data_IF_178797582193
#
_entry.id   IF_178797582193
#
_cell.length_a   1.000
_cell.length_b   1.000
_cell.length_c   1.000
_cell.angle_alpha   90.00
_cell.angle_beta   90.00
_cell.angle_gamma   90.00
#
_symmetry.space_group_name_H-M   'P 1'
#
loop_
_entity.id
_entity.type
_entity.pdbx_description
1 polymer ?
#
# COMPACT_ATOMS: atom_id res chain seq x y z
N UNK A 1 39.40 -8.08 98.38
CA UNK A 1 40.02 -7.95 96.47
C UNK A 1 38.55 -7.95 96.34
N UNK A 2 38.42 -7.41 95.14
CA UNK A 2 37.39 -7.55 93.80
C UNK A 2 35.95 -8.68 94.07
N UNK A 3 34.76 -7.59 94.03
CA UNK A 3 33.13 -7.36 93.15
C UNK A 3 32.61 -8.45 92.59
N UNK A 4 31.53 -8.14 92.10
CA UNK A 4 30.30 -8.76 91.81
C UNK A 4 30.42 -8.83 90.21
N UNK A 5 29.79 -9.73 89.55
CA UNK A 5 29.54 -9.34 88.26
C UNK A 5 27.98 -9.55 87.53
N UNK A 6 27.74 -8.66 87.23
CA UNK A 6 26.73 -8.01 86.54
C UNK A 6 25.62 -9.11 85.57
N UNK A 7 24.36 -9.04 85.29
CA UNK A 7 23.99 -9.24 84.53
C UNK A 7 24.25 -8.10 83.34
N UNK A 8 24.20 -8.35 82.05
CA UNK A 8 23.74 -7.30 81.06
C UNK A 8 22.82 -8.03 79.92
N UNK A 9 21.40 -8.09 79.69
CA UNK A 9 21.03 -8.38 78.07
C UNK A 9 21.15 -7.05 77.25
N UNK A 10 21.89 -7.15 76.10
CA UNK A 10 22.55 -6.70 75.16
C UNK A 10 21.00 -5.74 74.67
N UNK A 11 21.06 -4.69 74.54
CA UNK A 11 19.81 -3.79 74.18
C UNK A 11 20.68 -3.58 72.75
N UNK A 12 19.81 -3.05 71.60
CA UNK A 12 20.73 -2.74 70.27
C UNK A 12 20.38 -0.91 70.27
N UNK A 13 20.90 -0.92 69.57
CA UNK A 13 21.26 0.98 69.88
C UNK A 13 20.04 1.61 68.93
N UNK A 14 19.83 2.14 68.85
CA UNK A 14 18.18 2.90 68.29
C UNK A 14 18.83 4.62 67.11
N UNK A 15 19.73 4.20 66.52
CA UNK A 15 20.23 5.25 65.12
C UNK A 15 20.54 4.84 63.89
N UNK A 16 20.57 3.46 63.77
CA UNK A 16 20.91 3.01 62.73
C UNK A 16 20.05 2.45 61.59
N UNK A 17 18.47 2.95 61.67
CA UNK A 17 17.45 2.49 61.30
C UNK A 17 16.56 2.81 60.18
N UNK A 18 16.96 4.57 60.39
CA UNK A 18 16.06 5.59 59.42
C UNK A 18 16.85 5.28 57.58
N UNK A 19 18.19 5.58 57.71
CA UNK A 19 18.82 5.66 56.06
C UNK A 19 18.90 3.77 55.42
N UNK A 20 18.52 3.18 56.47
CA UNK A 20 18.66 1.53 55.92
C UNK A 20 17.47 1.12 55.53
N UNK A 21 16.41 1.79 56.14
CA UNK A 21 14.50 1.92 55.33
C UNK A 21 14.47 2.63 54.29
N UNK A 22 15.33 3.66 54.24
CA UNK A 22 14.70 4.55 53.11
C UNK A 22 15.49 3.52 51.48
N UNK A 23 17.07 3.44 52.07
CA UNK A 23 17.20 2.08 51.05
C UNK A 23 17.07 1.30 50.45
N UNK A 24 16.22 0.34 51.38
CA UNK A 24 15.55 -1.04 51.08
C UNK A 24 14.76 -0.33 50.49
N UNK A 25 13.60 0.90 50.41
CA UNK A 25 12.50 0.94 50.04
C UNK A 25 12.62 1.44 48.63
N UNK A 26 13.79 2.16 48.49
CA UNK A 26 14.11 3.02 47.35
C UNK A 26 14.42 1.40 46.09
N UNK A 27 15.57 0.19 47.11
CA UNK A 27 15.25 -0.74 45.88
C UNK A 27 14.34 -1.50 45.87
N UNK A 28 13.49 -1.73 46.59
CA UNK A 28 12.54 -2.32 46.30
C UNK A 28 11.24 -1.86 45.28
N UNK A 29 11.58 0.00 45.23
CA UNK A 29 10.51 1.13 43.70
C UNK A 29 11.50 0.60 42.94
N UNK A 30 13.07 0.44 42.46
CA UNK A 30 13.68 0.21 41.95
C UNK A 30 13.33 -1.27 40.95
N UNK A 31 12.91 -1.92 41.67
CA UNK A 31 12.67 -3.53 41.55
C UNK A 31 11.29 -3.70 40.61
N UNK A 32 10.17 -2.72 41.01
CA UNK A 32 8.42 -2.66 40.84
C UNK A 32 8.69 -2.30 39.42
N UNK A 33 9.77 -0.73 39.35
CA UNK A 33 10.01 -0.49 38.30
C UNK A 33 10.15 -0.84 36.70
N UNK A 34 11.06 -1.83 37.31
CA UNK A 34 11.97 -2.72 36.26
C UNK A 34 10.71 -3.56 35.50
N UNK A 35 10.15 -4.07 36.66
CA UNK A 35 9.25 -5.32 35.95
C UNK A 35 8.10 -5.16 34.61
N UNK A 36 7.64 -3.49 35.22
CA UNK A 36 6.50 -2.92 34.23
C UNK A 36 7.22 -3.08 33.16
N UNK A 37 7.88 -2.86 32.58
CA UNK A 37 8.77 -1.28 31.47
C UNK A 37 9.35 -2.51 30.13
N UNK A 38 9.02 -3.57 30.40
CA UNK A 38 9.61 -4.90 29.27
C UNK A 38 8.30 -5.29 28.61
N UNK A 39 7.38 -5.75 28.72
CA UNK A 39 5.82 -5.68 28.28
C UNK A 39 5.45 -5.20 27.36
N UNK A 40 5.74 -3.75 27.58
CA UNK A 40 5.17 -2.54 26.74
C UNK A 40 6.11 -2.54 25.05
N UNK A 41 7.18 -2.67 25.70
CA UNK A 41 8.50 -2.89 24.40
C UNK A 41 8.25 -3.89 23.34
N UNK A 42 7.91 -4.75 23.64
CA UNK A 42 7.94 -6.00 22.97
C UNK A 42 6.60 -6.37 22.71
N UNK A 43 5.48 -5.67 22.36
CA UNK A 43 4.28 -5.62 22.42
C UNK A 43 4.09 -4.52 21.15
N UNK A 44 5.52 -3.21 21.53
CA UNK A 44 5.29 -2.22 20.43
C UNK A 44 5.97 -2.84 19.43
N UNK A 45 7.38 -3.77 19.52
CA UNK A 45 7.92 -4.65 18.44
C UNK A 45 7.03 -5.59 17.12
N UNK A 46 6.69 -6.02 18.42
CA UNK A 46 5.26 -7.19 17.09
C UNK A 46 4.38 -6.36 16.17
N UNK A 47 4.29 -5.04 16.91
CA UNK A 47 3.03 -4.44 15.79
C UNK A 47 3.96 -3.72 14.89
N UNK A 48 5.29 -3.47 14.93
CA UNK A 48 6.34 -2.51 14.00
C UNK A 48 6.81 -3.85 12.93
N UNK A 49 6.77 -5.12 13.29
CA UNK A 49 7.01 -6.11 12.04
C UNK A 49 5.93 -6.23 11.48
N UNK A 50 4.57 -6.42 11.92
CA UNK A 50 3.32 -6.43 10.98
C UNK A 50 3.36 -5.44 10.15
N UNK A 51 3.53 -3.91 10.95
CA UNK A 51 3.14 -2.86 9.83
C UNK A 51 4.29 -2.65 8.78
N UNK A 52 5.49 -3.30 8.66
CA UNK A 52 6.71 -3.37 8.24
C UNK A 52 6.09 -4.19 7.00
N UNK A 53 5.74 -5.49 7.41
CA UNK A 53 4.96 -6.70 6.59
C UNK A 53 4.43 -5.96 5.70
N UNK A 54 3.25 -5.37 5.73
CA UNK A 54 2.18 -4.73 5.31
C UNK A 54 2.77 -3.85 4.72
N UNK A 55 3.73 -2.76 4.58
CA UNK A 55 4.47 -1.59 3.96
C UNK A 55 5.25 -2.95 3.19
N UNK A 56 5.96 -3.35 3.07
CA UNK A 56 6.23 -4.68 1.73
C UNK A 56 5.79 -4.76 1.03
N UNK A 57 4.49 -5.03 1.12
CA UNK A 57 3.34 -5.71 0.46
C UNK A 57 2.30 -4.62 -0.37
N UNK A 58 2.99 -3.27 -0.01
CA UNK A 58 1.85 -2.55 -0.97
C UNK A 58 2.35 -2.80 -2.36
N UNK A 59 1.35 -3.17 -3.41
CA UNK A 59 1.62 -3.17 -4.63
C UNK A 59 2.34 -2.48 -5.29
N UNK A 60 3.78 -2.21 -5.80
CA UNK A 60 4.71 -1.19 -5.94
C UNK A 60 3.93 -0.98 -7.79
N UNK A 61 2.70 0.25 -7.50
CA UNK A 61 2.42 -0.23 -8.96
C UNK A 61 3.24 0.97 -9.71
N UNK A 62 3.56 0.51 -11.15
CA UNK A 62 4.81 0.66 -11.63
C UNK A 62 4.29 1.64 -13.15
N UNK A 63 3.34 1.21 -13.16
CA UNK A 63 2.44 2.18 -14.88
C UNK A 63 1.18 2.67 -14.00
N UNK A 64 1.07 4.24 -14.57
CA UNK A 64 -0.27 4.75 -14.30
C UNK A 64 -0.39 5.48 -15.48
N UNK A 65 -2.08 5.53 -15.45
CA UNK A 65 -2.33 6.76 -16.67
C UNK A 65 -3.97 7.14 -16.45
N UNK A 66 -3.66 8.52 -16.77
CA UNK A 66 -5.44 8.90 -16.24
C UNK A 66 -5.75 9.47 -17.91
N UNK A 67 -6.88 8.68 -18.25
CA UNK A 67 -7.16 8.63 -19.50
C UNK A 67 -8.73 9.44 -19.44
N UNK A 68 -7.93 10.80 -19.89
CA UNK A 68 -9.22 12.06 -19.81
C UNK A 68 -10.16 12.41 -21.75
N UNK A 69 -11.06 12.82 -21.32
CA UNK A 69 -11.76 12.87 -22.45
C UNK A 69 -11.66 14.21 -23.35
N UNK A 70 -12.61 14.46 -24.32
CA UNK A 70 -11.89 15.21 -25.41
C UNK A 70 -12.35 16.87 -24.62
N UNK A 71 -13.17 17.14 -23.36
CA UNK A 71 -13.18 18.11 -22.62
C UNK A 71 -11.99 18.13 -21.30
N UNK A 72 -11.28 17.48 -21.32
CA UNK A 72 -9.89 16.98 -20.76
C UNK A 72 -10.34 16.59 -19.03
N UNK A 73 -12.13 16.34 -19.23
CA UNK A 73 -12.35 14.83 -17.65
C UNK A 73 -11.94 13.94 -17.07
N UNK A 74 -11.42 13.65 -16.21
CA UNK A 74 -10.87 12.28 -15.92
C UNK A 74 -11.87 10.83 -16.24
N UNK A 75 -11.78 10.31 -17.33
CA UNK A 75 -12.77 9.62 -17.81
C UNK A 75 -12.36 7.97 -17.22
N UNK A 76 -11.16 7.49 -16.94
CA UNK A 76 -10.54 6.17 -16.89
C UNK A 76 -9.29 6.35 -15.94
N UNK A 77 -9.20 5.87 -14.98
CA UNK A 77 -7.89 5.92 -14.37
C UNK A 77 -6.94 4.05 -14.79
N UNK A 78 -5.94 4.16 -15.27
CA UNK A 78 -5.66 2.88 -15.60
C UNK A 78 -4.16 2.70 -14.93
N UNK A 79 -3.98 1.17 -14.03
CA UNK A 79 -2.58 0.67 -13.83
C UNK A 79 -2.52 -0.11 -13.86
N UNK A 80 -0.95 -0.79 -13.85
CA UNK A 80 -0.87 -1.97 -14.37
C UNK A 80 -0.24 -2.65 -12.55
N UNK A 81 -0.46 -4.10 -12.69
CA UNK A 81 -0.35 -4.85 -11.08
C UNK A 81 1.13 -5.95 -12.11
N UNK A 82 1.89 -5.94 -11.57
CA UNK A 82 3.41 -6.23 -12.17
C UNK A 82 3.03 -7.52 -11.70
N UNK A 83 2.24 -8.13 -10.47
CA UNK A 83 2.27 -9.39 -9.94
C UNK A 83 1.11 -10.57 -11.05
N UNK A 84 0.53 -10.01 -11.48
CA UNK A 84 -0.50 -10.99 -11.99
C UNK A 84 -0.20 -10.67 -13.58
N UNK A 85 -0.10 -9.55 -13.66
CA UNK A 85 0.48 -9.35 -15.34
C UNK A 85 -0.99 -8.71 -15.99
N UNK A 86 -1.56 -7.45 -15.51
CA UNK A 86 -3.13 -6.98 -15.98
C UNK A 86 -2.93 -5.11 -15.81
N UNK A 87 -3.22 -4.98 -16.78
CA UNK A 87 -4.14 -3.69 -16.63
C UNK A 87 -5.12 -3.70 -15.79
N UNK A 88 -5.56 -2.83 -14.94
CA UNK A 88 -6.97 -2.63 -14.37
C UNK A 88 -7.38 -1.19 -14.98
N UNK A 89 -8.70 -1.08 -15.47
CA UNK A 89 -9.44 0.24 -15.82
C UNK A 89 -10.01 0.66 -14.73
N UNK A 90 -9.77 1.46 -13.94
CA UNK A 90 -11.28 1.77 -13.40
C UNK A 90 -11.55 2.91 -14.16
N UNK A 91 -13.34 2.92 -14.02
CA UNK A 91 -13.91 3.93 -14.81
C UNK A 91 -14.25 5.23 -13.63
N UNK A 92 -14.16 6.22 -13.71
CA UNK A 92 -13.92 6.82 -12.92
C UNK A 92 -15.94 7.76 -13.61
N UNK A 93 -16.35 7.77 -14.49
CA UNK A 93 -17.59 8.42 -14.74
C UNK A 93 -18.47 7.14 -15.00
N UNK A 94 -19.91 7.49 -15.14
CA UNK A 94 -20.92 6.47 -15.60
C UNK A 94 -21.32 6.37 -16.80
N UNK A 95 -20.61 6.62 -17.56
CA UNK A 95 -20.66 6.92 -18.89
C UNK A 95 -21.25 5.58 -19.01
N UNK A 96 -22.17 4.84 -19.82
CA UNK A 96 -23.44 4.01 -20.33
C UNK A 96 -22.59 3.39 -21.11
N UNK A 97 -22.31 2.84 -21.63
CA UNK A 97 -21.62 2.01 -22.88
C UNK A 97 -23.71 1.71 -23.74
N UNK A 98 -23.34 1.56 -25.03
CA UNK A 98 -24.68 1.15 -25.66
C UNK A 98 -24.28 -0.12 -25.50
N UNK A 99 -26.08 -1.14 -25.77
CA UNK A 99 -26.14 -2.11 -25.21
C UNK A 99 -25.07 -2.92 -26.51
N UNK A 100 -25.05 -3.01 -27.34
CA UNK A 100 -24.26 -3.38 -28.66
C UNK A 100 -22.51 -2.73 -28.40
N UNK A 101 -22.57 -1.94 -28.04
CA UNK A 101 -20.94 -1.51 -27.69
C UNK A 101 -19.91 -2.27 -26.83
N UNK A 102 -18.50 -2.23 -27.43
CA UNK A 102 -17.80 -2.64 -26.58
C UNK A 102 -16.49 -1.75 -26.75
N UNK A 103 -15.93 -1.76 -25.33
CA UNK A 103 -14.76 -0.03 -25.07
C UNK A 103 -13.41 -1.24 -25.41
N UNK A 104 -12.54 -0.29 -26.34
CA UNK A 104 -11.04 -0.92 -26.95
C UNK A 104 -10.29 0.01 -26.42
N UNK A 105 -9.34 -0.56 -25.51
CA UNK A 105 -7.55 -0.19 -25.21
C UNK A 105 -6.89 -0.16 -26.20
N UNK A 106 -6.16 0.99 -27.03
CA UNK A 106 -5.10 0.59 -27.64
C UNK A 106 -3.84 1.80 -26.81
N UNK A 107 -2.85 0.79 -27.57
CA UNK A 107 -1.64 1.46 -27.67
C UNK A 107 -1.41 2.81 -29.05
N UNK A 108 -1.77 3.76 -28.64
CA UNK A 108 -1.41 5.43 -29.37
C UNK A 108 -0.38 6.02 -29.11
N UNK A 109 0.67 5.52 -28.63
CA UNK A 109 2.10 5.56 -28.82
C UNK A 109 2.45 6.29 -30.39
N UNK A 110 2.32 5.53 -31.04
CA UNK A 110 2.27 6.11 -32.71
C UNK A 110 0.80 6.16 -33.02
N UNK A 111 0.51 7.65 -33.27
CA UNK A 111 -1.13 7.85 -33.73
C UNK A 111 -1.35 7.40 -35.16
N UNK A 112 -0.06 7.36 -35.83
CA UNK A 112 -0.78 6.66 -37.20
C UNK A 112 -0.54 5.15 -37.07
N UNK A 113 -0.19 4.47 -36.23
CA UNK A 113 -0.93 3.11 -36.24
C UNK A 113 -0.90 2.77 -35.23
N UNK A 114 -2.22 2.98 -34.50
CA UNK A 114 -2.28 2.42 -33.41
C UNK A 114 -2.70 1.10 -33.01
N UNK A 115 -2.37 0.29 -32.20
CA UNK A 115 -2.27 -1.47 -31.78
C UNK A 115 -2.98 -1.30 -30.64
N UNK A 116 -3.87 -2.22 -31.17
CA UNK A 116 -5.46 -3.28 -30.05
C UNK A 116 -4.70 -3.62 -29.07
N UNK A 117 -4.89 -3.08 -27.60
CA UNK A 117 -4.03 -4.22 -26.57
C UNK A 117 -5.27 -5.19 -26.05
N UNK A 118 -6.81 -4.67 -26.04
CA UNK A 118 -7.35 -5.51 -25.88
C UNK A 118 -8.93 -5.27 -26.01
N UNK A 119 -9.93 -5.82 -25.52
CA UNK A 119 -11.35 -5.34 -25.49
C UNK A 119 -12.48 -5.15 -24.15
N UNK A 120 -12.31 -4.36 -23.72
CA UNK A 120 -12.81 -4.14 -22.08
C UNK A 120 -14.04 -4.39 -21.57
N UNK A 121 -14.28 -5.51 -21.05
CA UNK A 121 -15.38 -6.22 -20.37
C UNK A 121 -16.70 -5.19 -20.26
N UNK A 122 -17.79 -5.25 -20.58
CA UNK A 122 -18.64 -4.20 -20.73
C UNK A 122 -19.48 -4.05 -19.08
N UNK A 123 -19.81 -3.50 -18.29
CA UNK A 123 -20.28 -3.31 -17.64
C UNK A 123 -19.73 -2.99 -15.94
N UNK A 124 -18.45 -3.61 -16.14
CA UNK A 124 -17.57 -3.96 -15.04
C UNK A 124 -17.35 -2.34 -14.42
N UNK A 125 -16.86 -1.70 -13.23
CA UNK A 125 -16.30 -1.07 -13.03
C UNK A 125 -15.02 -0.69 -13.19
N UNK A 126 -14.50 -1.76 -12.94
CA UNK A 126 -13.23 -1.77 -13.07
C UNK A 126 -12.48 -3.30 -13.74
N UNK A 127 -11.57 -3.17 -15.27
CA UNK A 127 -11.95 -3.80 -16.24
C UNK A 127 -10.57 -4.26 -15.79
N UNK A 128 -9.89 -5.60 -16.35
CA UNK A 128 -9.09 -6.38 -16.21
C UNK A 128 -8.50 -6.44 -18.15
N UNK A 129 -6.94 -6.19 -18.28
CA UNK A 129 -6.79 -6.78 -19.71
C UNK A 129 -5.13 -7.70 -19.34
N UNK A 130 -5.54 -8.57 -19.70
CA UNK A 130 -3.91 -9.29 -19.80
C UNK A 130 -2.72 -8.64 -20.69
N UNK A 131 -1.71 -8.16 -19.99
CA UNK A 131 -0.62 -7.37 -20.47
C UNK A 131 0.83 -7.88 -19.98
N UNK A 132 1.45 -7.60 -20.66
CA UNK A 132 3.12 -7.65 -19.86
C UNK A 132 3.83 -6.55 -19.42
N UNK A 133 4.62 -6.60 -18.57
CA UNK A 133 5.53 -5.26 -18.60
C UNK A 133 6.37 -5.05 -19.23
N UNK A 134 6.49 -5.94 -20.42
CA UNK A 134 7.97 -5.66 -21.69
C UNK A 134 7.45 -5.04 -22.48
N UNK A 135 5.87 -5.43 -22.82
CA UNK A 135 4.78 -4.40 -23.59
C UNK A 135 4.42 -3.14 -23.71
N UNK A 136 4.10 -2.86 -21.84
CA UNK A 136 4.16 -1.76 -21.44
C UNK A 136 5.23 -0.51 -21.64
N UNK A 137 6.48 -1.10 -21.51
CA UNK A 137 7.49 -0.12 -21.31
C UNK A 137 7.64 0.25 -22.59
N UNK A 138 7.28 -0.32 -24.14
CA UNK A 138 7.12 0.27 -25.34
C UNK A 138 6.20 1.58 -25.28
N UNK A 139 5.38 1.17 -24.58
CA UNK A 139 4.04 2.65 -24.74
C UNK A 139 4.49 4.08 -23.83
N UNK A 140 3.95 4.61 -24.16
CA UNK A 140 3.97 6.34 -23.69
C UNK A 140 2.50 6.71 -24.15
N UNK A 141 1.82 6.39 -24.65
CA UNK A 141 -0.03 6.91 -24.82
C UNK A 141 -0.63 5.98 -24.97
N UNK A 142 -1.99 5.95 -23.97
CA UNK A 142 -3.38 4.98 -24.28
C UNK A 142 -4.26 5.93 -24.85
N UNK A 143 -5.07 5.30 -25.81
CA UNK A 143 -5.99 5.69 -25.98
C UNK A 143 -7.48 4.34 -25.43
N UNK A 144 -8.98 5.14 -25.41
CA UNK A 144 -10.22 4.20 -25.37
C UNK A 144 -10.76 4.40 -26.48
N UNK A 145 -11.04 3.39 -27.42
CA UNK A 145 -12.41 4.11 -28.46
C UNK A 145 -13.44 2.96 -28.18
N UNK A 146 -14.66 3.89 -28.80
CA UNK A 146 -16.01 2.59 -28.90
C UNK A 146 -15.93 1.95 -29.85
N UNK A 147 -16.01 0.87 -29.64
CA UNK A 147 -15.71 -0.24 -31.13
C UNK A 147 -17.84 -0.83 -31.17
N UNK A 148 -17.33 -1.27 -32.18
CA UNK A 148 -18.60 -2.71 -32.47
C UNK A 148 -18.57 -3.65 -31.65
N UNK A 149 -19.72 -4.62 -31.26
CA UNK A 149 -19.62 -5.60 -30.17
C UNK A 149 -18.71 -6.74 -30.51
N UNK A 150 -17.60 -6.83 -29.64
CA UNK A 150 -16.45 -7.82 -29.83
C UNK A 150 -15.06 -6.95 -30.32
N UNK A 151 -15.24 -5.78 -30.50
CA UNK A 151 -14.23 -5.27 -31.20
C UNK A 151 -13.67 -5.22 -32.59
N UNK A 152 -12.34 -4.65 -32.83
CA UNK A 152 -12.43 -5.07 -34.35
C UNK A 152 -11.15 -6.11 -34.44
N UNK A 153 -10.73 -6.39 -35.51
CA UNK A 153 -9.92 -7.70 -35.62
C UNK A 153 -8.72 -6.68 -35.11
N UNK A 154 -7.75 -8.13 -34.82
CA UNK A 154 -6.15 -7.46 -34.68
C UNK A 154 -6.10 -7.22 -36.14
N UNK A 155 -5.11 -5.92 -35.47
CA UNK A 155 -4.22 -5.47 -36.65
C UNK A 155 -5.10 -3.94 -37.48
N UNK A 156 -6.36 -4.19 -37.18
CA UNK A 156 -7.45 -3.09 -37.61
C UNK A 156 -6.99 -1.88 -36.96
N UNK A 157 -6.88 -0.38 -37.75
CA UNK A 157 -7.50 0.65 -36.45
C UNK A 157 -8.24 0.90 -36.22
N UNK A 158 -8.73 1.73 -34.94
CA UNK A 158 -10.13 2.09 -34.35
C UNK A 158 -11.04 2.82 -35.46
N UNK A 159 -12.32 2.27 -35.45
CA UNK A 159 -13.20 2.30 -36.42
C UNK A 159 -13.76 4.16 -36.06
N UNK A 160 -13.99 3.92 -34.58
CA UNK A 160 -14.45 5.31 -34.54
C UNK A 160 -13.62 6.39 -33.30
N UNK A 161 -13.54 7.81 -33.74
CA UNK A 161 -12.78 8.52 -32.70
C UNK A 161 -12.54 8.16 -31.31
N UNK A 162 -11.75 8.41 -30.29
CA UNK A 162 -11.08 8.43 -28.99
C UNK A 162 -12.14 8.69 -28.02
N UNK A 163 -12.81 7.97 -27.56
CA UNK A 163 -13.21 8.68 -26.33
C UNK A 163 -12.65 8.97 -25.35
N UNK A 164 -11.75 8.69 -24.67
CA UNK A 164 -11.03 8.79 -23.55
C UNK A 164 -9.14 8.84 -24.17
N UNK A 165 -8.32 9.94 -24.10
CA UNK A 165 -6.88 9.27 -24.03
C UNK A 165 -5.96 9.81 -23.22
N UNK A 166 -4.83 9.53 -22.84
CA UNK A 166 -3.73 10.31 -21.63
C UNK A 166 -2.49 9.61 -21.95
N UNK A 167 -1.82 9.90 -21.63
CA UNK A 167 -0.05 9.37 -21.21
C UNK A 167 0.19 8.25 -20.25
N UNK A 168 0.74 7.45 -20.46
CA UNK A 168 1.21 6.26 -19.61
C UNK A 168 2.49 6.43 -19.02
N UNK A 169 2.29 6.77 -17.41
CA UNK A 169 3.47 7.37 -16.68
C UNK A 169 4.51 6.16 -16.04
N UNK A 170 5.23 5.84 -16.18
CA UNK A 170 6.51 5.14 -15.15
C UNK A 170 6.82 5.36 -13.96
N UNK A 171 6.51 4.82 -13.23
CA UNK A 171 7.14 6.20 -11.75
C UNK A 171 7.58 5.29 -11.21
N UNK A 172 9.14 6.54 -11.04
CA UNK A 172 10.28 6.43 -10.86
C UNK A 172 10.22 5.65 -9.49
N UNK A 173 10.70 4.23 -10.06
CA UNK A 173 11.35 3.87 -8.40
C UNK A 173 12.66 3.86 -7.61
#
# INVERSE_FOLDING_TARGET
MTNPSTDSSAAIPSYTTGWRLLAILLLVVVTVMAATGVSLFEMFNAQITHLQAKVKNVPQTKYIAVLLDAKQAPGVLVTFDPQDNFLMLQRLTDIKEGANDSMQLWDNSNSAKPVSIGVLTPKLRTAQLPITEKVLAGITQLAISVENRGGVEPGTPPLLPYLYSGALIQKAL
#
